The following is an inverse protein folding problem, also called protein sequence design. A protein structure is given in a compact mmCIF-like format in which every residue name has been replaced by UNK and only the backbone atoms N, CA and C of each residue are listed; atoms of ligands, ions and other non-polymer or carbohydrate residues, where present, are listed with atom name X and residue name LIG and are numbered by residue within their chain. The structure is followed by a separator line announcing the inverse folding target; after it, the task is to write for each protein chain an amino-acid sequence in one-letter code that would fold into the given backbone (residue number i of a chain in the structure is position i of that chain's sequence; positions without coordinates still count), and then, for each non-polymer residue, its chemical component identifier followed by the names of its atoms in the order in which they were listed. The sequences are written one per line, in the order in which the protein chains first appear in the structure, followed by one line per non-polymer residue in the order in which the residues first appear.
data_IF_743569935856
#
_entry.id   IF_743569935856
#
_cell.length_a   1.000
_cell.length_b   1.000
_cell.length_c   1.000
_cell.angle_alpha   90.00
_cell.angle_beta   90.00
_cell.angle_gamma   90.00
#
_symmetry.space_group_name_H-M   'P 1'
#
loop_
_entity.id
_entity.type
_entity.pdbx_description
1 polymer ?
#
# COMPACT_ATOMS: atom_id res chain seq x y z
N UNK A 1 -7.16 6.74 -4.11
CA UNK A 1 -6.07 7.98 -4.82
C UNK A 1 -5.86 7.24 -5.90
N UNK A 2 -5.67 7.99 -7.06
CA UNK A 2 -5.36 7.55 -8.61
C UNK A 2 -3.80 7.50 -8.77
N UNK A 3 -3.51 6.59 -9.15
CA UNK A 3 -1.58 6.12 -9.73
C UNK A 3 -0.76 6.35 -8.30
N UNK A 4 -1.08 6.18 -7.19
CA UNK A 4 -0.60 5.51 -5.95
C UNK A 4 0.15 4.25 -6.32
N UNK A 5 1.26 4.12 -6.02
CA UNK A 5 2.10 2.57 -5.43
C UNK A 5 1.68 2.23 -4.70
N UNK A 6 1.52 1.13 -4.13
CA UNK A 6 1.27 0.23 -2.99
C UNK A 6 2.38 -0.96 -3.17
N UNK A 7 2.87 -1.31 -2.65
CA UNK A 7 4.27 -1.92 -2.12
C UNK A 7 4.62 -2.87 -0.84
N UNK A 8 4.70 -4.21 -1.11
CA UNK A 8 5.30 -5.21 0.36
C UNK A 8 6.75 -4.66 0.09
N UNK A 9 7.01 -4.30 1.12
CA UNK A 9 8.44 -3.79 1.13
C UNK A 9 9.60 -5.24 2.06
N UNK A 10 9.33 -6.15 2.66
CA UNK A 10 10.10 -7.61 3.00
C UNK A 10 9.48 -8.33 2.25
N UNK A 11 8.88 -8.29 0.95
CA UNK A 11 8.65 -9.46 0.06
C UNK A 11 8.94 -9.01 -1.56
N UNK A 12 9.94 -9.18 -2.51
CA UNK A 12 10.88 -8.82 -3.54
C UNK A 12 9.28 -8.74 -4.69
N UNK A 13 8.97 -8.11 -5.40
CA UNK A 13 8.17 -8.32 -6.56
C UNK A 13 6.56 -8.19 -6.27
N UNK A 14 6.19 -7.81 -5.26
CA UNK A 14 4.73 -7.63 -4.92
C UNK A 14 4.22 -6.23 -5.05
N UNK A 15 4.13 -5.84 -6.27
CA UNK A 15 3.76 -3.82 -6.09
C UNK A 15 2.81 -4.09 -6.75
N UNK A 16 1.53 -3.10 -6.74
CA UNK A 16 0.34 -2.79 -7.50
C UNK A 16 0.30 -1.23 -7.43
N UNK A 17 -0.75 -0.75 -8.69
CA UNK A 17 -0.92 0.35 -9.14
C UNK A 17 -2.46 0.93 -8.44
N UNK A 18 -2.62 1.78 -8.01
CA UNK A 18 -4.06 2.31 -7.31
C UNK A 18 -5.09 2.18 -8.65
N UNK A 19 -6.30 1.83 -8.72
CA UNK A 19 -7.50 2.17 -9.89
C UNK A 19 -7.46 3.60 -9.64
N UNK A 20 -8.85 4.29 -10.59
CA UNK A 20 -9.12 5.30 -10.55
C UNK A 20 -10.11 5.63 -9.17
N UNK A 21 -10.29 5.09 -8.64
CA UNK A 21 -11.32 5.18 -7.30
C UNK A 21 -10.15 5.13 -5.89
N UNK A 22 -8.93 4.40 -6.30
CA UNK A 22 -7.55 4.29 -5.25
C UNK A 22 -7.29 2.68 -4.74
N UNK A 23 -8.43 1.97 -5.40
CA UNK A 23 -8.49 0.54 -5.19
C UNK A 23 -7.30 -0.18 -5.49
N UNK A 24 -6.37 -1.40 -5.02
CA UNK A 24 -5.47 -1.87 -5.14
C UNK A 24 -5.61 -3.58 -5.31
N UNK A 25 -4.87 -4.52 -5.45
CA UNK A 25 -4.87 -6.05 -5.19
C UNK A 25 -3.78 -6.24 -5.47
N UNK A 26 -3.16 -7.07 -4.15
CA UNK A 26 -1.55 -7.55 -4.40
C UNK A 26 -2.00 -8.87 -3.76
N UNK A 27 -2.40 -10.01 -4.64
CA UNK A 27 -2.62 -11.41 -4.67
C UNK A 27 -1.20 -12.30 -4.62
N UNK A 28 -1.91 -13.90 -4.43
CA UNK A 28 -0.63 -14.78 -4.41
C UNK A 28 0.77 -14.51 -3.09
N UNK A 29 0.19 -14.02 -2.17
CA UNK A 29 1.51 -13.69 -1.27
C UNK A 29 0.86 -14.72 0.11
N UNK A 30 2.26 -14.80 0.27
CA UNK A 30 2.58 -16.25 1.17
C UNK A 30 2.11 -15.88 2.68
N UNK A 31 1.24 -17.09 3.37
CA UNK A 31 0.30 -15.99 4.79
C UNK A 31 2.02 -16.14 5.76
N UNK A 32 2.08 -15.24 6.32
CA UNK A 32 2.71 -14.40 7.29
C UNK A 32 2.80 -13.22 7.74
N UNK A 33 3.65 -12.54 8.37
CA UNK A 33 3.87 -11.26 8.43
C UNK A 33 4.32 -10.66 7.48
N UNK A 34 3.90 -8.98 6.91
CA UNK A 34 4.35 -8.28 6.24
C UNK A 34 4.55 -7.28 6.14
N UNK A 35 4.54 -5.98 5.49
CA UNK A 35 4.95 -4.66 5.77
C UNK A 35 4.55 -3.55 4.77
N UNK A 36 3.47 -3.45 4.24
CA UNK A 36 2.80 -2.38 2.89
C UNK A 36 3.49 -0.80 2.66
N UNK A 37 3.77 -0.36 1.76
CA UNK A 37 4.63 1.10 1.87
C UNK A 37 3.52 1.31 0.64
N UNK A 38 2.94 2.39 1.34
CA UNK A 38 2.54 3.86 -0.15
C UNK A 38 3.12 4.71 -0.78
N UNK A 39 2.94 5.02 -1.96
CA UNK A 39 3.52 6.48 -2.69
C UNK A 39 2.89 7.00 -3.29
N UNK A 40 2.39 7.86 -3.85
CA UNK A 40 1.51 9.20 -4.10
C UNK A 40 2.81 10.54 -4.63
N UNK A 41 2.82 10.98 -5.97
CA UNK A 41 3.75 11.97 -5.99
C UNK A 41 2.72 13.26 -5.40
N UNK A 42 3.28 13.78 -4.90
CA UNK A 42 2.77 14.98 -4.08
C UNK A 42 2.06 14.78 -2.86
N UNK A 43 2.35 13.59 -2.07
CA UNK A 43 1.68 13.48 -0.81
C UNK A 43 2.60 12.43 -0.25
N UNK A 44 2.56 12.59 1.40
CA UNK A 44 3.26 12.34 2.44
C UNK A 44 1.81 10.83 3.08
N UNK A 45 3.15 9.73 2.89
CA UNK A 45 2.61 8.61 3.80
C UNK A 45 2.79 8.65 5.40
N UNK A 46 1.86 8.52 6.20
CA UNK A 46 2.63 8.88 7.56
C UNK A 46 3.16 7.79 8.27
N UNK A 47 3.18 6.41 7.81
CA UNK A 47 4.08 5.02 8.12
C UNK A 47 3.56 4.03 7.39
N UNK A 48 4.52 3.39 6.98
CA UNK A 48 4.34 2.43 6.25
C UNK A 48 3.22 1.16 7.34
N UNK A 49 2.90 0.29 6.93
CA UNK A 49 1.81 -0.54 7.14
C UNK A 49 1.83 -2.18 7.60
N UNK A 50 2.17 -2.62 8.63
CA UNK A 50 2.26 -3.81 9.21
C UNK A 50 1.39 -4.55 9.80
N UNK A 51 0.73 -5.78 8.61
CA UNK A 51 -0.17 -7.05 8.87
C UNK A 51 0.50 -8.33 8.89
N UNK A 52 -0.37 -9.78 9.11
CA UNK A 52 -0.45 -10.92 8.84
C UNK A 52 -1.29 -11.26 8.67
N UNK A 53 -1.14 -12.22 7.42
CA UNK A 53 -2.15 -12.82 6.78
C UNK A 53 -1.87 -14.51 6.92
N UNK A 54 -3.01 -14.65 7.03
CA UNK A 54 -3.22 -16.34 7.17
C UNK A 54 -3.43 -17.20 5.98
N UNK A 55 -3.72 -18.20 5.44
CA UNK A 55 -3.49 -19.15 4.26
C UNK A 55 -4.83 -18.91 3.85
N UNK A 56 -5.45 -18.36 2.30
CA UNK A 56 -6.35 -18.43 1.68
C UNK A 56 -7.25 -16.81 2.18
N UNK A 57 -6.88 -16.33 3.13
CA UNK A 57 -7.50 -15.08 4.02
C UNK A 57 -7.51 -13.80 2.88
N UNK A 58 -8.46 -12.75 3.38
CA UNK A 58 -8.32 -12.11 2.25
C UNK A 58 -8.30 -10.66 3.63
N UNK A 59 -7.53 -9.64 3.06
CA UNK A 59 -7.51 -8.22 4.01
C UNK A 59 -7.38 -7.32 3.56
N UNK A 60 -7.87 -5.98 3.96
CA UNK A 60 -8.12 -4.70 3.68
C UNK A 60 -6.95 -4.01 3.95
N UNK A 61 -6.40 -3.44 3.65
CA UNK A 61 -5.17 -2.58 4.14
C UNK A 61 -5.59 -0.80 3.51
N UNK A 62 -5.55 -0.05 4.30
CA UNK A 62 -5.57 1.15 4.20
C UNK A 62 -5.17 2.48 4.05
N UNK A 63 -4.29 3.39 3.13
CA UNK A 63 -3.60 4.37 3.75
C UNK A 63 -4.19 5.60 3.49
N UNK A 64 -3.87 6.30 4.75
CA UNK A 64 -4.45 7.72 4.40
C UNK A 64 -3.21 8.62 4.04
N UNK A 65 -2.90 8.85 3.09
CA UNK A 65 -2.26 9.78 2.62
C UNK A 65 -2.52 11.55 2.93
N UNK A 66 -1.52 12.13 3.16
CA UNK A 66 -1.59 13.53 3.47
C UNK A 66 -1.02 14.77 2.29
N UNK A 67 -1.87 15.20 1.55
CA UNK A 67 -1.03 16.32 0.38
C UNK A 67 0.11 16.61 1.53
N UNK A 68 1.10 16.57 0.42
CA UNK A 68 2.67 17.35 0.79
C UNK A 68 2.12 19.05 0.65
N UNK A 69 2.17 19.89 1.66
CA UNK A 69 1.84 21.02 1.51
C UNK A 69 2.92 21.90 0.98
N UNK A 70 2.79 22.72 -0.38
CA UNK A 70 3.53 23.36 -0.80
C UNK A 70 3.93 24.87 0.07
N UNK A 71 5.34 24.76 0.57
CA UNK A 71 6.10 25.71 1.19
C UNK A 71 5.67 27.20 0.22
N UNK A 72 5.00 28.37 1.26
CA UNK A 72 4.06 29.11 0.65
C UNK A 72 5.37 30.25 0.36
#
# INVERSE_FOLDING_TARGET
MKNASVRLVNANGFESITDTDGYYLIDAIKPGAHVASCFAPGFAAPADISFSIGENESLEVNFSLLPLQAAS
#
